data_IF_633823007669
#
_entry.id   IF_633823007669
#
_cell.length_a   1.000
_cell.length_b   1.000
_cell.length_c   1.000
_cell.angle_alpha   90.00
_cell.angle_beta   90.00
_cell.angle_gamma   90.00
#
_symmetry.space_group_name_H-M   'P 1'
#
loop_
_entity.id
_entity.type
_entity.pdbx_description
1 polymer ?
#
# COMPACT_ATOMS: atom_id res chain seq x y z
N UNK A 1 12.60 -24.79 6.01
CA UNK A 1 11.60 -23.54 5.73
C UNK A 1 12.06 -22.41 4.59
N UNK A 2 12.38 -22.00 3.52
CA UNK A 2 12.78 -21.20 3.13
C UNK A 2 11.77 -19.60 3.74
N UNK A 3 12.47 -18.60 4.00
CA UNK A 3 11.40 -17.12 4.29
C UNK A 3 11.15 -16.00 3.28
N UNK A 4 11.52 -16.31 2.14
CA UNK A 4 11.91 -15.66 0.95
C UNK A 4 10.30 -16.34 -0.01
N UNK A 5 9.76 -14.91 -0.17
CA UNK A 5 8.09 -15.49 -1.19
C UNK A 5 8.70 -14.45 -1.81
N UNK A 6 7.34 -14.91 -3.22
CA UNK A 6 7.01 -13.38 -4.15
C UNK A 6 6.31 -12.07 -3.45
N UNK A 7 5.84 -11.27 -3.75
CA UNK A 7 4.69 -10.23 -3.21
C UNK A 7 3.58 -11.20 -3.57
N UNK A 8 2.71 -11.84 -4.36
CA UNK A 8 1.37 -12.31 -4.66
C UNK A 8 1.61 -13.22 -3.33
N UNK A 9 1.98 -14.48 -3.35
CA UNK A 9 2.51 -15.03 -1.95
C UNK A 9 2.60 -14.56 -1.47
N UNK A 10 3.24 -13.68 -0.45
CA UNK A 10 3.20 -12.31 1.00
C UNK A 10 1.60 -12.09 1.15
N UNK A 11 1.12 -11.29 -0.16
CA UNK A 11 -0.13 -10.89 0.35
C UNK A 11 -1.52 -11.71 0.08
N UNK A 12 -1.31 -12.82 -0.52
CA UNK A 12 -2.17 -13.83 -0.23
C UNK A 12 -2.76 -14.33 1.11
N UNK A 13 -1.80 -14.53 2.23
CA UNK A 13 -1.91 -14.33 3.77
C UNK A 13 -2.36 -13.33 4.11
N UNK A 14 -2.99 -12.34 3.58
CA UNK A 14 -3.83 -11.16 4.24
C UNK A 14 -5.76 -11.34 4.04
N UNK A 15 -6.03 -11.40 4.94
CA UNK A 15 -7.38 -11.84 5.11
C UNK A 15 -8.25 -10.28 5.27
N UNK A 16 -9.91 -11.03 5.17
CA UNK A 16 -10.51 -9.50 4.93
C UNK A 16 -10.37 -9.26 6.43
N UNK A 17 -10.58 -7.98 7.02
CA UNK A 17 -10.84 -6.97 7.92
C UNK A 17 -9.31 -7.43 8.28
N UNK A 18 -8.59 -7.72 8.01
CA UNK A 18 -7.29 -7.65 8.33
C UNK A 18 -6.66 -6.31 9.14
N UNK A 19 -5.92 -5.85 9.88
CA UNK A 19 -5.12 -4.43 10.21
C UNK A 19 -3.75 -4.87 9.87
N UNK A 20 -3.32 -4.26 8.43
CA UNK A 20 -2.23 -3.89 8.13
C UNK A 20 -1.35 -2.65 8.02
N UNK A 21 -0.19 -2.74 8.77
CA UNK A 21 0.63 -1.64 9.50
C UNK A 21 1.84 -1.26 7.86
N UNK A 22 2.01 -0.46 7.16
CA UNK A 22 2.87 -0.13 6.24
C UNK A 22 3.68 0.50 6.07
N UNK A 23 4.61 -0.06 6.65
CA UNK A 23 6.23 0.60 6.93
C UNK A 23 7.16 1.37 5.92
N UNK A 24 7.04 2.53 5.63
CA UNK A 24 7.63 3.46 4.59
C UNK A 24 7.92 4.85 5.09
N UNK A 25 9.28 5.52 4.48
CA UNK A 25 9.04 6.86 4.67
C UNK A 25 8.63 7.47 3.18
N UNK A 26 7.51 7.72 2.65
CA UNK A 26 7.27 8.42 1.29
C UNK A 26 7.38 7.24 0.71
N UNK A 27 8.40 7.69 -0.92
CA UNK A 27 9.26 6.72 -1.66
C UNK A 27 9.99 6.01 -0.93
N UNK A 28 10.57 6.23 0.49
CA UNK A 28 11.41 5.37 0.57
C UNK A 28 11.79 4.19 1.47
N UNK A 29 12.03 3.21 0.69
CA UNK A 29 11.49 2.02 1.25
C UNK A 29 10.06 1.66 1.04
N UNK A 30 9.47 2.54 0.07
CA UNK A 30 7.98 1.93 0.32
C UNK A 30 8.05 0.74 -0.62
N UNK A 31 7.05 -0.50 -0.06
CA UNK A 31 6.79 -1.37 -0.31
C UNK A 31 6.08 -1.63 -1.31
N UNK A 32 6.37 -0.90 -2.74
CA UNK A 32 5.47 -0.42 -3.80
C UNK A 32 5.10 -1.72 -4.37
N UNK A 33 5.85 -2.58 -4.64
CA UNK A 33 5.36 -3.90 -5.32
C UNK A 33 4.69 -4.90 -4.60
N UNK A 34 4.41 -4.98 -3.49
CA UNK A 34 3.36 -5.63 -2.46
C UNK A 34 2.13 -5.07 -2.15
N UNK A 35 2.25 -3.60 -1.92
CA UNK A 35 1.33 -3.05 -2.52
C UNK A 35 -0.04 -2.99 -3.78
N UNK A 36 1.34 -3.09 -5.01
CA UNK A 36 0.50 -3.25 -6.00
C UNK A 36 0.67 -4.89 -6.41
N UNK A 37 1.01 -5.76 -5.82
CA UNK A 37 0.49 -7.04 -5.42
C UNK A 37 -0.90 -7.03 -4.83
N UNK A 38 -1.27 -6.81 -3.87
CA UNK A 38 -2.51 -6.35 -3.14
C UNK A 38 -3.61 -6.06 -3.70
N UNK A 39 -3.26 -4.66 -4.37
CA UNK A 39 -4.51 -4.26 -5.29
C UNK A 39 -4.44 -4.65 -6.47
N UNK A 40 -3.96 -5.74 -6.84
CA UNK A 40 -4.00 -6.87 -8.09
C UNK A 40 -4.85 -7.97 -7.64
N UNK A 41 -4.32 -8.45 -6.60
CA UNK A 41 -5.74 -9.25 -5.95
C UNK A 41 -6.56 -9.28 -5.34
N UNK A 42 -6.80 -7.61 -4.85
CA UNK A 42 -8.60 -7.74 -5.08
C UNK A 42 -8.81 -7.36 -6.16
N UNK A 43 -8.68 -6.97 -6.88
CA UNK A 43 -9.16 -6.49 -8.39
C UNK A 43 -9.71 -7.84 -8.95
N UNK A 44 -8.70 -8.95 -9.08
CA UNK A 44 -9.54 -10.35 -9.24
C UNK A 44 -9.79 -11.52 -8.80
N UNK A 45 -10.07 -10.97 -7.09
CA UNK A 45 -10.17 -12.18 -6.68
C UNK A 45 -11.51 -11.40 -5.72
N UNK A 46 -11.86 -10.32 -5.65
CA UNK A 46 -12.75 -9.27 -4.69
C UNK A 46 -12.56 -9.32 -3.22
N UNK A 47 -11.31 -9.60 -2.51
CA UNK A 47 -11.10 -10.13 -1.26
C UNK A 47 -9.40 -9.68 -1.61
N UNK A 48 -8.55 -9.49 -0.13
CA UNK A 48 -9.46 -9.23 1.37
C UNK A 48 -10.27 -7.99 1.02
N UNK A 49 -11.24 -7.85 1.85
CA UNK A 49 -12.12 -7.09 1.70
C UNK A 49 -11.93 -6.12 3.31
N UNK A 50 -12.32 -4.99 3.40
CA UNK A 50 -12.54 -4.05 4.66
C UNK A 50 -11.40 -4.02 5.68
N UNK A 51 -10.02 -4.19 5.22
CA UNK A 51 -9.38 -4.10 6.31
C UNK A 51 -8.93 -2.43 6.55
N UNK A 52 -8.21 -2.60 7.20
CA UNK A 52 -7.63 -1.28 8.30
C UNK A 52 -5.95 -0.97 7.91
N UNK A 53 -5.88 -0.39 7.08
CA UNK A 53 -3.96 0.14 7.14
C UNK A 53 -3.43 1.30 8.05
N UNK A 54 -2.70 1.05 8.30
CA UNK A 54 -1.50 2.21 9.53
C UNK A 54 -0.24 2.44 8.47
N UNK A 55 -0.79 3.78 8.72
CA UNK A 55 0.80 4.53 8.35
C UNK A 55 1.58 5.53 9.05
N UNK A 56 2.37 4.96 9.75
CA UNK A 56 3.13 6.14 10.31
C UNK A 56 3.50 7.29 9.37
N UNK A 57 4.25 7.07 8.04
CA UNK A 57 4.52 7.88 7.10
C UNK A 57 3.77 6.99 6.34
N UNK A 58 3.04 8.88 4.76
CA UNK A 58 2.38 8.17 4.30
C UNK A 58 3.30 6.61 2.88
N UNK A 59 3.02 5.97 2.22
CA UNK A 59 3.42 5.25 1.34
C UNK A 59 3.28 6.00 0.05
N UNK A 60 4.33 5.31 -0.47
CA UNK A 60 4.35 6.84 -2.25
C UNK A 60 4.87 7.71 -2.16
N UNK A 61 4.89 8.45 -3.00
CA UNK A 61 5.07 10.21 -3.15
C UNK A 61 4.66 10.84 -4.65
N UNK A 62 4.92 12.00 -5.01
CA UNK A 62 4.07 12.65 -5.11
C UNK A 62 5.28 12.86 -6.43
N UNK A 63 6.07 11.69 -6.87
CA UNK A 63 7.33 11.96 -8.13
C UNK A 63 7.21 10.53 -8.80
N UNK A 64 6.30 9.63 -8.54
CA UNK A 64 5.97 8.47 -9.59
C UNK A 64 5.93 7.13 -8.65
N UNK A 65 6.07 7.36 -7.28
CA UNK A 65 5.85 6.09 -6.52
C UNK A 65 4.74 6.11 -5.87
N UNK A 66 3.48 5.28 -6.32
CA UNK A 66 1.89 5.03 -5.94
C UNK A 66 1.91 4.84 -4.65
N UNK A 67 2.60 3.89 -3.78
CA UNK A 67 2.25 3.39 -2.70
C UNK A 67 0.57 3.19 -2.29
N UNK A 68 -0.09 3.90 -1.51
CA UNK A 68 -1.27 3.42 -0.66
C UNK A 68 -2.55 3.70 -2.68
N UNK A 69 -2.16 4.09 -3.15
CA UNK A 69 -2.53 4.49 -4.24
C UNK A 69 -2.94 2.43 -5.40
N UNK A 70 -2.02 2.00 -4.63
CA UNK A 70 -2.54 0.79 -5.86
C UNK A 70 -3.57 0.12 -4.77
N UNK A 71 -3.64 0.10 -3.47
CA UNK A 71 -4.94 -0.36 -2.95
C UNK A 71 -6.18 0.48 -2.28
N UNK A 72 -6.14 1.79 -2.80
CA UNK A 72 -7.33 2.70 -2.56
C UNK A 72 -8.31 2.39 -3.31
N UNK A 73 -8.74 1.02 -3.21
CA UNK A 73 -9.93 0.48 -3.81
C UNK A 73 -11.07 0.54 -3.28
N UNK A 74 -12.37 0.68 -3.56
CA UNK A 74 -13.83 0.80 -3.08
C UNK A 74 -13.92 -0.52 -2.10
N UNK A 75 -14.05 -0.58 -1.23
CA UNK A 75 -14.22 -2.18 -0.47
C UNK A 75 -13.32 -3.23 -0.14
N UNK A 76 -11.99 -2.53 -0.51
CA UNK A 76 -10.34 -3.09 0.18
C UNK A 76 -10.29 -2.75 1.45
N UNK A 77 -10.14 -0.88 1.39
CA UNK A 77 -9.77 -0.31 2.60
C UNK A 77 -11.07 0.63 3.10
N UNK A 78 -11.55 -0.38 4.67
CA UNK A 78 -12.57 0.04 5.26
C UNK A 78 -11.96 1.46 6.13
N UNK A 79 -10.71 2.08 6.60
CA UNK A 79 -10.11 2.45 7.96
C UNK A 79 -8.84 2.77 7.08
N UNK A 80 -8.23 3.97 7.57
CA UNK A 80 -6.68 4.48 7.38
C UNK A 80 -6.35 5.28 8.28
N UNK A 81 -5.29 4.51 9.47
CA UNK A 81 -4.81 5.24 10.38
C UNK A 81 -3.53 5.90 9.95
N UNK A 82 -3.09 7.14 9.90
CA UNK A 82 -2.29 7.53 9.34
C UNK A 82 -1.44 8.81 10.47
N UNK A 83 -0.46 8.80 10.40
CA UNK A 83 0.60 10.04 11.12
C UNK A 83 0.90 11.07 10.05
N UNK A 84 0.84 10.59 8.81
CA UNK A 84 0.52 11.23 7.58
C UNK A 84 0.01 10.66 6.53
N UNK A 85 -1.13 11.06 5.91
CA UNK A 85 -2.03 10.60 4.61
C UNK A 85 -1.37 10.82 3.51
N UNK A 86 -1.87 9.63 2.70
CA UNK A 86 -0.94 10.35 0.95
C UNK A 86 -1.30 11.18 0.36
N UNK A 87 -0.56 11.66 -0.33
CA UNK A 87 -0.78 12.78 -1.28
C UNK A 87 -1.00 12.80 -2.58
N UNK A 88 -1.71 13.87 -2.84
CA UNK A 88 -2.07 13.72 -4.59
C UNK A 88 -0.87 13.62 -5.12
N UNK A 89 -1.02 13.90 -6.50
CA UNK A 89 -0.46 14.14 -7.49
C UNK A 89 0.13 15.63 -7.93
N UNK A 90 1.46 15.84 -7.79
CA UNK A 90 1.68 17.24 -7.84
C UNK A 90 2.64 17.44 -9.35
N UNK A 91 2.35 18.37 -9.92
CA UNK A 91 3.21 18.71 -11.14
C UNK A 91 4.71 19.81 -10.67
N UNK A 92 5.13 19.47 -9.44
CA UNK A 92 6.10 20.14 -9.08
C UNK A 92 7.41 19.48 -9.59
N UNK A 93 8.82 20.19 -9.74
CA UNK A 93 9.71 19.39 -9.82
C UNK A 93 10.41 18.79 -8.43
N UNK A 94 10.78 17.37 -8.22
CA UNK A 94 11.25 16.86 -7.35
C UNK A 94 12.31 17.80 -6.33
N UNK A 95 12.52 17.98 -5.24
CA UNK A 95 13.48 18.30 -4.61
C UNK A 95 14.87 17.36 -5.07
N UNK A 96 15.95 18.37 -4.99
CA UNK A 96 17.09 18.04 -5.59
C UNK A 96 17.46 17.04 -3.88
N UNK A 97 18.11 15.61 -4.48
CA UNK A 97 18.57 14.74 -3.50
C UNK A 97 19.93 14.76 -2.65
#
# INVERSE_FOLDING_TARGET
MSKVRSAAEAVAAIGDAAVVAVNSSSGLLCPDAVLEALGKRFAAEGAPRNITTIHPIAAGDMFGTKGVDHIALPGLISRIIGGSYPSGPTNAEPPLI
#
